data_IF_981622167797
#
_entry.id   IF_981622167797
#
_cell.length_a   1.000
_cell.length_b   1.000
_cell.length_c   1.000
_cell.angle_alpha   90.00
_cell.angle_beta   90.00
_cell.angle_gamma   90.00
#
_symmetry.space_group_name_H-M   'P 1'
#
loop_
_entity.id
_entity.type
_entity.pdbx_description
1 polymer ?
#
# COMPACT_ATOMS: atom_id res chain seq x y z
N UNK A 1 15.31 17.50 7.79
CA UNK A 1 14.69 16.41 8.10
C UNK A 1 13.03 17.56 9.04
N UNK A 2 12.40 17.61 8.25
CA UNK A 2 11.44 19.13 8.72
C UNK A 2 10.68 18.81 10.04
N UNK A 3 10.38 17.46 10.50
CA UNK A 3 9.77 17.53 12.10
C UNK A 3 10.78 17.40 13.17
N UNK A 4 12.37 17.78 12.45
CA UNK A 4 13.14 18.05 13.65
C UNK A 4 13.82 19.49 14.31
N UNK A 5 13.12 20.05 13.51
CA UNK A 5 13.11 21.51 13.59
C UNK A 5 11.95 22.29 13.80
N UNK A 6 11.20 21.90 13.62
CA UNK A 6 9.44 22.39 14.05
C UNK A 6 9.04 22.24 15.63
N UNK A 7 10.26 21.14 16.38
CA UNK A 7 9.30 20.50 17.62
C UNK A 7 8.03 20.39 17.74
N UNK A 8 7.16 20.04 16.77
CA UNK A 8 6.07 19.71 16.43
C UNK A 8 5.68 18.26 16.55
N UNK A 9 4.75 17.62 17.25
CA UNK A 9 4.11 16.57 16.78
C UNK A 9 3.12 16.23 15.18
N UNK A 10 3.90 16.05 14.12
CA UNK A 10 4.24 16.34 12.87
C UNK A 10 2.47 16.17 12.26
N UNK A 11 1.99 17.03 11.71
CA UNK A 11 0.52 17.09 10.82
C UNK A 11 1.39 15.80 9.51
N UNK A 12 2.01 15.77 9.65
CA UNK A 12 2.40 14.32 8.39
C UNK A 12 2.27 13.31 8.78
N UNK A 13 2.60 12.66 9.78
CA UNK A 13 2.14 11.33 10.66
C UNK A 13 0.48 11.57 11.03
N UNK A 14 -0.17 12.13 11.69
CA UNK A 14 -1.01 12.25 11.85
C UNK A 14 -2.28 12.05 11.01
N UNK A 15 -2.33 12.35 10.09
CA UNK A 15 -3.54 12.59 8.82
C UNK A 15 -3.04 10.97 7.86
N UNK A 16 -2.10 10.58 7.82
CA UNK A 16 -1.42 9.39 7.06
C UNK A 16 -1.65 8.15 7.33
N UNK A 17 -1.68 7.39 8.37
CA UNK A 17 -1.58 6.25 9.60
C UNK A 17 -2.60 5.94 10.35
N UNK A 18 -4.03 5.76 9.52
CA UNK A 18 -5.20 5.24 9.88
C UNK A 18 -5.63 4.03 9.65
N UNK A 19 -5.81 3.20 10.73
CA UNK A 19 -6.13 1.90 10.68
C UNK A 19 -7.69 1.56 10.25
N UNK A 20 -8.66 1.49 9.72
CA UNK A 20 -9.96 1.24 9.63
C UNK A 20 -10.20 -0.01 9.76
N UNK A 21 -11.29 -0.22 10.66
CA UNK A 21 -11.56 -1.66 10.54
C UNK A 21 -12.68 -2.30 9.02
N UNK A 22 -12.05 -3.35 8.92
CA UNK A 22 -12.76 -4.09 7.71
C UNK A 22 -13.18 -5.22 7.91
N UNK A 23 -14.80 -4.56 8.12
CA UNK A 23 -15.95 -5.56 8.65
C UNK A 23 -16.77 -6.43 7.71
N UNK A 24 -16.08 -6.22 6.33
CA UNK A 24 -16.49 -7.42 5.73
C UNK A 24 -15.73 -7.95 4.39
N UNK A 25 -15.39 -9.64 3.92
CA UNK A 25 -14.81 -9.81 2.75
C UNK A 25 -14.65 -9.04 1.76
N UNK A 26 -15.41 -7.40 1.30
CA UNK A 26 -15.63 -7.37 -0.21
C UNK A 26 -14.76 -6.27 -0.27
N UNK A 27 -14.64 -5.78 1.23
CA UNK A 27 -13.33 -4.42 1.34
C UNK A 27 -12.29 -5.00 1.87
N UNK A 28 -12.09 -6.09 2.77
CA UNK A 28 -10.81 -6.67 2.36
C UNK A 28 -10.35 -7.02 0.97
N UNK A 29 -10.92 -7.86 -0.16
CA UNK A 29 -10.54 -7.39 -0.97
C UNK A 29 -10.09 -6.41 -1.88
N UNK A 30 -11.34 -5.74 -2.09
CA UNK A 30 -10.93 -4.38 -2.43
C UNK A 30 -9.53 -3.71 -2.06
N UNK A 31 -9.55 -3.59 -0.78
CA UNK A 31 -8.14 -3.37 0.31
C UNK A 31 -7.23 -4.12 -0.22
N UNK A 32 -7.42 -5.11 -0.30
CA UNK A 32 -5.88 -6.46 -1.28
C UNK A 32 -5.83 -5.12 -2.76
N UNK A 33 -6.62 -5.65 -3.05
CA UNK A 33 -6.60 -4.87 -4.61
C UNK A 33 -6.09 -3.81 -5.00
N UNK A 34 -6.47 -2.72 -4.26
CA UNK A 34 -6.02 -1.56 -4.10
C UNK A 34 -4.50 -1.59 -3.95
N UNK A 35 -3.66 -2.19 -3.08
CA UNK A 35 -2.50 -2.51 -2.85
C UNK A 35 -1.52 -2.78 -3.74
N UNK A 36 -2.43 -3.68 -4.48
CA UNK A 36 -1.43 -4.38 -5.38
C UNK A 36 -1.45 -3.86 -6.77
N UNK A 37 -2.43 -3.30 -7.16
CA UNK A 37 -2.32 -2.13 -8.34
C UNK A 37 -1.59 -0.86 -7.83
N UNK A 38 -0.83 -1.05 -6.94
CA UNK A 38 -0.11 0.58 -6.45
C UNK A 38 0.82 0.93 -7.17
N UNK A 39 1.89 -0.04 -7.55
CA UNK A 39 3.00 -0.50 -8.38
C UNK A 39 2.23 0.22 -9.67
N UNK A 40 2.17 -0.13 -9.94
CA UNK A 40 1.43 0.29 -11.55
C UNK A 40 0.48 1.38 -11.78
N UNK A 41 -0.52 1.89 -10.58
CA UNK A 41 -0.61 3.43 -10.56
C UNK A 41 0.95 4.12 -10.03
N UNK A 42 1.75 4.13 -9.70
CA UNK A 42 2.58 5.05 -9.19
C UNK A 42 3.59 4.63 -10.46
N UNK A 43 3.58 4.24 -11.79
CA UNK A 43 4.04 4.04 -12.89
C UNK A 43 5.51 3.60 -12.36
N UNK A 44 5.59 2.56 -11.23
CA UNK A 44 6.76 1.65 -11.36
C UNK A 44 6.90 0.17 -12.06
N UNK A 45 5.81 -0.03 -11.67
CA UNK A 45 5.56 -1.27 -12.91
C UNK A 45 5.08 -1.37 -14.15
N UNK A 46 4.83 -1.71 -15.47
CA UNK A 46 3.82 -1.91 -16.24
C UNK A 46 2.92 -2.82 -16.08
N UNK A 47 3.35 -3.83 -15.17
CA UNK A 47 2.59 -5.27 -14.87
C UNK A 47 2.34 -5.83 -13.35
N UNK A 48 1.33 -5.97 -13.04
CA UNK A 48 1.51 -6.65 -11.66
C UNK A 48 2.42 -8.04 -11.37
N UNK A 49 3.29 -8.18 -12.59
CA UNK A 49 4.13 -9.99 -12.25
C UNK A 49 5.29 -8.36 -12.30
N UNK A 50 5.97 -8.00 -12.99
CA UNK A 50 6.64 -6.86 -12.88
C UNK A 50 7.13 -5.78 -11.33
N UNK A 51 6.13 -6.27 -10.68
CA UNK A 51 6.37 -5.15 -9.63
C UNK A 51 6.84 -6.04 -8.21
N UNK A 52 8.25 -5.97 -8.53
CA UNK A 52 9.27 -6.73 -7.74
C UNK A 52 8.77 -6.00 -6.27
N UNK A 53 9.28 -7.48 -5.29
CA UNK A 53 8.73 -6.80 -3.69
C UNK A 53 7.57 -6.69 -3.30
N UNK A 54 6.40 -7.17 -3.99
CA UNK A 54 5.21 -6.89 -3.58
C UNK A 54 4.76 -8.10 -3.33
N UNK A 55 3.85 -8.29 -2.45
CA UNK A 55 2.84 -9.53 -2.05
C UNK A 55 1.90 -10.04 -3.30
N UNK A 56 1.88 -8.99 -4.30
CA UNK A 56 0.80 -9.78 -5.41
C UNK A 56 1.78 -10.80 -6.50
N UNK A 57 3.12 -10.16 -6.22
CA UNK A 57 4.24 -10.58 -7.12
C UNK A 57 4.19 -12.41 -6.53
N UNK A 58 4.36 -12.39 -5.19
CA UNK A 58 4.25 -13.67 -4.75
C UNK A 58 2.78 -14.55 -5.01
N UNK A 59 2.04 -14.07 -4.93
CA UNK A 59 0.76 -14.46 -5.36
C UNK A 59 0.62 -15.14 -6.84
N UNK A 60 1.52 -14.48 -7.92
CA UNK A 60 1.03 -14.83 -9.00
C UNK A 60 2.10 -16.03 -9.50
N UNK A 61 3.13 -15.74 -8.46
CA UNK A 61 4.38 -17.16 -9.06
C UNK A 61 4.12 -18.50 -7.85
N UNK A 62 3.56 -17.90 -6.52
CA UNK A 62 3.49 -18.87 -5.93
C UNK A 62 2.33 -20.19 -5.94
N UNK A 63 1.24 -19.90 -6.91
CA UNK A 63 0.60 -20.79 -7.55
C UNK A 63 0.34 -20.89 -8.52
N UNK A 64 1.53 -21.47 -9.32
CA UNK A 64 1.60 -22.14 -10.50
C UNK A 64 2.48 -23.20 -10.01
#
# INVERSE_FOLDING_TARGET
>A
MANKEDDCNSQFWEGGFRSPALLDEKALLSRMAYVDLNPVRAKMAATLGESNFTSIQERIFDHT
#
